data_IF_772402513626
#
_entry.id   IF_772402513626
#
_cell.length_a   1.000
_cell.length_b   1.000
_cell.length_c   1.000
_cell.angle_alpha   90.00
_cell.angle_beta   90.00
_cell.angle_gamma   90.00
#
_symmetry.space_group_name_H-M   'P 1'
#
loop_
_entity.id
_entity.type
_entity.pdbx_description
1 polymer ?
#
# COMPACT_ATOMS: atom_id res chain seq x y z
N UNK A 1 11.07 10.57 -1.59
CA UNK A 1 9.95 11.42 -2.52
C UNK A 1 9.06 11.72 -0.68
N UNK A 2 9.11 12.90 -0.81
CA UNK A 2 8.42 13.41 0.70
C UNK A 2 6.83 13.58 0.39
N UNK A 3 6.07 13.18 1.02
CA UNK A 3 4.41 13.47 0.69
C UNK A 3 3.98 14.07 2.30
N UNK A 4 3.25 14.96 2.00
CA UNK A 4 2.57 15.79 2.97
C UNK A 4 1.09 14.59 3.95
N UNK A 5 0.79 14.66 2.69
CA UNK A 5 -0.16 13.52 2.90
C UNK A 5 -0.76 12.68 1.43
N UNK A 6 -0.83 11.19 1.91
CA UNK A 6 -1.21 10.36 1.31
C UNK A 6 -2.78 9.59 1.11
N UNK A 7 -3.77 9.63 0.43
CA UNK A 7 -5.09 8.88 0.29
C UNK A 7 -5.47 7.67 -0.41
N UNK A 8 -5.39 6.71 0.28
CA UNK A 8 -6.12 5.88 -0.66
C UNK A 8 -7.59 5.20 -0.11
N UNK A 9 -7.83 4.76 -1.36
CA UNK A 9 -9.41 4.46 -1.77
C UNK A 9 -9.27 2.98 -2.52
N UNK A 10 -9.88 2.14 -2.05
CA UNK A 10 -10.01 0.60 -2.49
C UNK A 10 -11.61 -0.16 -1.60
N UNK A 11 -11.37 -1.51 -2.20
CA UNK A 11 -11.91 -2.47 -1.76
C UNK A 11 -10.89 -3.21 -0.65
N UNK A 12 -10.47 -3.49 0.67
CA UNK A 12 -10.50 -4.51 1.06
C UNK A 12 -10.62 -6.06 1.26
N UNK A 13 -10.13 -6.78 1.48
CA UNK A 13 -10.07 -8.28 2.11
C UNK A 13 -9.40 -8.34 3.02
N UNK A 14 -10.22 -8.89 4.16
CA UNK A 14 -9.08 -9.34 5.58
C UNK A 14 -9.69 -10.16 5.99
N UNK A 15 -9.20 -11.48 6.13
CA UNK A 15 -9.29 -12.80 6.39
C UNK A 15 -8.01 -13.48 7.43
N UNK A 16 -8.01 -13.46 8.94
CA UNK A 16 -7.12 -13.57 10.02
C UNK A 16 -7.11 -12.61 11.21
N UNK A 17 -5.76 -12.32 11.57
CA UNK A 17 -5.44 -11.43 12.62
C UNK A 17 -4.42 -9.70 12.15
N UNK A 18 -5.59 -8.72 12.94
CA UNK A 18 -5.22 -7.83 12.82
C UNK A 18 -4.32 -7.35 14.37
N UNK A 19 -2.88 -7.72 14.40
CA UNK A 19 -2.19 -7.90 15.24
C UNK A 19 -2.73 -9.24 15.89
N UNK A 20 -3.62 -9.28 17.43
CA UNK A 20 -4.15 -10.09 18.27
C UNK A 20 -5.82 -10.58 18.05
N UNK A 21 -6.08 -9.60 16.96
CA UNK A 21 -7.33 -9.26 17.10
C UNK A 21 -7.75 -9.89 15.79
N UNK A 22 -8.61 -11.14 16.36
CA UNK A 22 -9.58 -12.24 15.14
C UNK A 22 -10.10 -11.12 14.26
N UNK A 23 -9.98 -11.09 12.72
CA UNK A 23 -10.85 -10.04 11.58
C UNK A 23 -11.01 -10.74 10.69
N UNK A 24 -11.63 -10.58 10.09
CA UNK A 24 -12.87 -10.72 8.68
C UNK A 24 -14.03 -9.71 8.23
N UNK A 25 -13.75 -9.93 7.03
CA UNK A 25 -14.49 -8.66 6.34
C UNK A 25 -14.11 -8.11 5.03
N UNK A 26 -15.37 -7.61 4.11
CA UNK A 26 -14.94 -7.54 2.87
C UNK A 26 -15.17 -6.02 2.39
N UNK A 27 -15.30 -4.98 2.50
CA UNK A 27 -15.54 -3.47 1.69
C UNK A 27 -15.01 -2.66 1.28
N UNK A 28 -15.64 -1.12 1.19
CA UNK A 28 -14.86 -0.20 0.86
C UNK A 28 -13.81 0.26 2.50
N UNK A 29 -12.61 0.76 2.08
CA UNK A 29 -11.25 0.96 2.78
C UNK A 29 -10.92 2.61 2.49
N UNK A 30 -10.87 3.44 3.38
CA UNK A 30 -9.95 4.65 3.02
C UNK A 30 -9.09 4.83 4.03
N UNK A 31 -7.94 5.22 3.76
CA UNK A 31 -6.98 5.21 4.14
C UNK A 31 -6.09 6.47 4.09
N UNK A 32 -5.54 7.35 5.39
CA UNK A 32 -4.55 8.72 5.23
C UNK A 32 -3.71 8.78 5.98
N UNK A 33 -2.02 8.27 5.35
CA UNK A 33 -1.48 8.04 5.75
C UNK A 33 -0.33 9.94 5.86
N UNK A 34 0.57 10.33 6.57
CA UNK A 34 0.90 11.62 6.19
C UNK A 34 1.54 11.76 7.52
N UNK A 35 3.08 12.61 7.26
CA UNK A 35 3.45 12.95 6.56
C UNK A 35 4.58 11.67 6.33
N UNK A 36 4.95 10.91 4.91
CA UNK A 36 5.34 9.85 4.66
C UNK A 36 6.52 10.19 3.23
N UNK A 37 7.73 9.57 4.07
CA UNK A 37 9.09 9.46 3.34
C UNK A 37 8.90 8.23 2.71
N UNK A 38 9.22 8.18 1.49
CA UNK A 38 9.66 7.03 0.17
C UNK A 38 10.61 7.63 -0.30
N UNK A 39 11.83 6.30 -0.41
CA UNK A 39 12.91 5.57 -1.01
C UNK A 39 12.80 4.50 -1.44
N UNK A 40 12.61 5.01 -2.79
CA UNK A 40 13.07 4.39 -4.28
C UNK A 40 14.04 4.16 -4.53
N UNK A 41 14.67 2.94 -4.28
CA UNK A 41 16.08 1.81 -5.32
C UNK A 41 15.80 1.28 -6.46
N UNK A 42 16.28 1.52 -7.50
CA UNK A 42 16.12 0.78 -8.14
C UNK A 42 17.42 0.52 -9.20
N UNK A 43 17.37 -0.61 -9.13
CA UNK A 43 18.97 -1.33 -10.15
C UNK A 43 18.30 -1.84 -11.28
N UNK A 44 19.54 -2.21 -12.15
CA UNK A 44 18.89 -1.83 -13.77
C UNK A 44 20.50 -1.95 -14.52
N UNK A 45 19.70 -2.10 -15.45
CA UNK A 45 21.44 -2.12 -16.71
C UNK A 45 20.74 -1.83 -17.84
N UNK A 46 21.42 -0.55 -18.83
CA UNK A 46 20.83 -0.87 -20.25
C UNK A 46 21.23 -1.74 -21.28
N UNK A 47 20.27 -2.15 -21.59
CA UNK A 47 20.19 -3.61 -23.01
C UNK A 47 19.51 -3.21 -24.15
N UNK A 48 20.14 -3.24 -25.19
CA UNK A 48 20.17 -3.64 -26.54
C UNK A 48 19.14 -4.58 -27.04
N UNK A 49 18.06 -4.12 -27.35
CA UNK A 49 17.25 -4.84 -28.12
C UNK A 49 16.67 -4.55 -29.76
N UNK A 50 17.25 -5.56 -30.93
CA UNK A 50 16.90 -4.66 -31.95
C UNK A 50 18.01 -3.12 -32.38
N UNK A 51 18.53 -2.84 -32.15
CA UNK A 51 19.41 -1.08 -31.97
C UNK A 51 18.46 -0.57 -31.15
N UNK A 52 17.61 -0.39 -29.85
CA UNK A 52 17.19 0.17 -28.89
C UNK A 52 17.74 0.11 -28.08
N UNK A 53 18.09 1.20 -27.33
CA UNK A 53 18.78 0.68 -25.99
C UNK A 53 17.16 1.13 -24.84
N UNK A 54 16.94 0.03 -24.30
CA UNK A 54 16.14 -0.36 -22.91
C UNK A 54 16.68 -0.23 -21.87
N UNK A 55 15.98 0.46 -20.51
CA UNK A 55 16.53 0.33 -19.20
C UNK A 55 15.40 -1.05 -18.56
N UNK A 56 16.70 -2.12 -18.45
CA UNK A 56 15.96 -3.28 -17.88
C UNK A 56 16.40 -3.18 -16.25
N UNK A 57 15.12 -3.33 -15.61
CA UNK A 57 15.61 -3.55 -14.08
C UNK A 57 15.65 -4.61 -13.73
N UNK A 58 16.48 -4.76 -13.09
CA UNK A 58 16.21 -5.78 -12.38
C UNK A 58 16.21 -6.37 -10.82
N UNK A 59 15.78 -4.93 -10.17
CA UNK A 59 15.09 -5.00 -8.83
C UNK A 59 14.57 -3.26 -8.56
N UNK A 60 13.75 -3.54 -7.56
CA UNK A 60 13.42 -2.11 -7.18
C UNK A 60 12.79 -2.54 -6.01
N UNK A 61 13.69 -1.54 -4.91
CA UNK A 61 13.93 -1.95 -3.63
C UNK A 61 12.42 -0.41 -2.97
N UNK A 62 11.42 -0.84 -2.50
CA UNK A 62 10.65 0.59 -1.45
C UNK A 62 10.85 0.55 -0.62
N UNK A 63 11.08 1.77 0.39
CA UNK A 63 11.18 1.75 1.82
C UNK A 63 10.78 3.08 2.31
N UNK A 64 9.33 2.50 3.09
CA UNK A 64 8.66 3.65 3.04
C UNK A 64 8.69 3.87 4.78
N UNK A 65 8.62 5.36 5.80
CA UNK A 65 8.23 5.76 6.76
C UNK A 65 6.82 6.67 6.88
N UNK A 66 6.27 6.18 7.76
CA UNK A 66 4.93 6.74 7.90
C UNK A 66 5.17 7.30 9.30
N UNK A 67 4.23 8.49 9.47
CA UNK A 67 4.80 8.94 10.99
C UNK A 67 3.11 8.98 11.58
N UNK A 68 2.07 9.13 10.59
CA UNK A 68 0.83 9.03 11.11
C UNK A 68 -0.34 8.35 10.39
N UNK A 69 -1.01 7.43 10.36
CA UNK A 69 -1.78 6.73 9.67
C UNK A 69 -3.25 6.27 10.25
N UNK A 70 -4.23 6.68 9.40
CA UNK A 70 -5.71 6.22 9.90
C UNK A 70 -6.45 5.56 8.71
N UNK A 71 -6.77 4.51 9.14
CA UNK A 71 -7.57 3.51 8.49
C UNK A 71 -8.81 3.25 9.16
N UNK A 72 -9.60 3.36 8.27
CA UNK A 72 -11.35 3.04 8.22
C UNK A 72 -11.53 1.93 7.37
N UNK A 73 -12.14 0.83 8.29
CA UNK A 73 -12.45 -0.10 7.29
C UNK A 73 -13.80 -0.42 7.18
N UNK A 74 -15.00 -0.34 6.90
CA UNK A 74 -16.14 -0.53 6.81
C UNK A 74 -16.64 -1.77 6.92
N UNK A 75 -17.96 -2.28 7.45
CA UNK A 75 -17.76 -3.58 7.17
C UNK A 75 -16.75 -4.90 8.40
N UNK A 76 -16.03 -4.48 8.55
CA UNK A 76 -15.21 -4.99 9.41
C UNK A 76 -16.47 -5.92 11.10
N UNK A 77 -15.70 -7.20 11.02
CA UNK A 77 -16.41 -8.13 11.71
C UNK A 77 -17.82 -8.24 11.79
N UNK A 78 -18.60 -8.08 10.28
CA UNK A 78 -19.70 -8.72 9.54
C UNK A 78 -20.49 -7.75 10.38
N UNK A 79 -20.91 -6.54 9.96
CA UNK A 79 -21.45 -5.02 10.36
C UNK A 79 -22.40 -5.31 9.40
N UNK A 80 -23.11 -6.05 9.02
CA UNK A 80 -24.85 -6.07 8.66
C UNK A 80 -25.87 -7.46 9.45
N UNK A 81 -25.82 -6.91 10.82
CA UNK A 81 -27.19 -7.46 11.97
C UNK A 81 -27.01 -6.89 13.29
N UNK A 82 -26.07 -5.63 13.71
CA UNK A 82 -25.92 -5.48 15.60
C UNK A 82 -26.20 -4.41 15.39
N UNK A 83 -27.27 -3.32 15.13
CA UNK A 83 -27.39 -1.96 15.75
C UNK A 83 -28.92 -1.88 15.79
#
# INVERSE_FOLDING_TARGET
MEFGALQLYGVYEVTGHVLYIPTEGKRFTTATLGPVNITIRIEGELIEVDGVEYYNTSNIKVTESIKDMKVTLEGLFGSDEKL
#
